data_IF_754279144273
#
_entry.id   IF_754279144273
#
_cell.length_a   1.000
_cell.length_b   1.000
_cell.length_c   1.000
_cell.angle_alpha   90.00
_cell.angle_beta   90.00
_cell.angle_gamma   90.00
#
_symmetry.space_group_name_H-M   'P 1'
#
loop_
_entity.id
_entity.type
_entity.pdbx_description
1 polymer ?
#
# COMPACT_ATOMS: atom_id res chain seq x y z
N UNK A 1 -17.47 4.21 3.38
CA UNK A 1 -16.12 3.81 4.10
C UNK A 1 -16.02 2.75 5.12
N UNK A 2 -15.54 1.52 5.00
CA UNK A 2 -15.71 0.47 6.08
C UNK A 2 -14.39 0.33 6.26
N UNK A 3 -14.33 0.70 7.61
CA UNK A 3 -12.97 0.17 8.20
C UNK A 3 -12.47 -1.26 8.49
N UNK A 4 -11.74 -2.16 7.86
CA UNK A 4 -10.80 -3.33 8.56
C UNK A 4 -9.53 -3.16 9.14
N UNK A 5 -9.71 -3.94 10.24
CA UNK A 5 -8.29 -3.93 11.46
C UNK A 5 -7.91 -5.05 10.93
N UNK A 6 -6.41 -5.72 10.59
CA UNK A 6 -5.93 -7.09 10.74
C UNK A 6 -5.42 -7.00 12.09
N UNK A 7 -4.65 -7.90 12.96
CA UNK A 7 -3.67 -8.14 13.65
C UNK A 7 -2.53 -6.92 13.36
N UNK A 8 -2.24 -6.98 12.21
CA UNK A 8 -1.12 -6.06 11.88
C UNK A 8 -1.59 -5.15 11.00
N UNK A 9 -2.64 -4.63 10.46
CA UNK A 9 -2.79 -3.81 9.03
C UNK A 9 -3.88 -2.57 9.66
N UNK A 10 -3.90 -1.59 9.20
CA UNK A 10 -5.35 -0.51 9.11
C UNK A 10 -5.51 -0.69 7.69
N UNK A 11 -7.07 -0.69 7.41
CA UNK A 11 -7.21 -0.36 5.63
C UNK A 11 -8.47 -0.08 6.15
N UNK A 12 -9.09 0.54 5.17
CA UNK A 12 -10.48 0.82 4.82
C UNK A 12 -11.00 0.34 3.20
N UNK A 13 -12.16 0.47 2.52
CA UNK A 13 -12.91 -0.25 1.72
C UNK A 13 -13.33 1.31 1.00
N UNK A 14 -12.91 1.83 -0.35
CA UNK A 14 -13.50 2.81 -0.77
C UNK A 14 -14.19 2.27 -2.35
N UNK A 15 -15.37 2.64 -2.54
CA UNK A 15 -16.12 2.47 -3.86
C UNK A 15 -15.59 3.34 -4.52
N UNK A 16 -14.50 3.44 -5.94
CA UNK A 16 -14.19 3.91 -6.82
C UNK A 16 -13.11 2.55 -7.68
N UNK A 17 -13.17 3.17 -9.02
CA UNK A 17 -12.32 2.36 -10.00
C UNK A 17 -11.29 2.49 -9.15
N UNK A 18 -10.26 1.54 -9.29
CA UNK A 18 -9.11 1.03 -9.11
C UNK A 18 -8.06 2.18 -9.21
N UNK A 19 -7.60 2.40 -10.07
CA UNK A 19 -6.94 3.31 -10.59
C UNK A 19 -7.21 4.90 -10.28
N UNK A 20 -8.47 5.00 -9.76
CA UNK A 20 -9.18 6.56 -9.03
C UNK A 20 -8.60 6.35 -7.84
N UNK A 21 -8.47 5.03 -7.13
CA UNK A 21 -8.38 4.96 -5.84
C UNK A 21 -6.59 5.21 -5.62
N UNK A 22 -5.78 4.41 -6.47
CA UNK A 22 -4.39 4.27 -6.50
C UNK A 22 -4.35 6.34 -6.37
N UNK A 23 -5.07 6.84 -7.54
CA UNK A 23 -4.82 8.27 -7.17
C UNK A 23 -5.11 9.13 -5.88
N UNK A 24 -6.46 9.11 -5.63
CA UNK A 24 -6.59 9.61 -4.92
C UNK A 24 -5.70 9.01 -3.38
N UNK A 25 -5.50 8.09 -2.95
CA UNK A 25 -4.54 7.53 -1.94
C UNK A 25 -3.14 8.17 -2.17
N UNK A 26 -2.69 8.72 -3.62
CA UNK A 26 -0.99 8.70 -3.28
C UNK A 26 -1.23 10.78 -2.99
N UNK A 27 -2.28 11.49 -3.71
CA UNK A 27 -2.55 12.66 -3.42
C UNK A 27 -2.87 12.77 -2.17
N UNK A 28 -3.75 11.92 -1.38
CA UNK A 28 -4.32 12.12 0.39
C UNK A 28 -3.06 12.09 0.88
N UNK A 29 -2.12 10.76 0.76
CA UNK A 29 -0.60 10.91 1.38
C UNK A 29 0.52 12.31 1.20
N UNK A 30 -0.02 12.59 0.05
CA UNK A 30 1.57 14.02 -0.30
C UNK A 30 0.65 14.97 0.61
N UNK A 31 -0.62 15.36 0.68
CA UNK A 31 -1.01 16.31 1.44
C UNK A 31 -0.72 16.01 3.12
N UNK A 32 -0.61 15.22 3.72
CA UNK A 32 -0.11 14.82 4.75
C UNK A 32 1.83 14.66 5.13
N UNK A 33 1.89 14.72 3.99
CA UNK A 33 3.55 14.94 3.65
C UNK A 33 4.29 13.88 3.01
N UNK A 34 3.51 12.77 3.05
CA UNK A 34 4.22 11.26 2.05
C UNK A 34 4.55 11.52 0.45
N UNK A 35 5.65 11.40 0.46
CA UNK A 35 5.79 10.93 -1.49
C UNK A 35 6.04 9.35 -1.08
N UNK A 36 5.43 9.02 -2.22
CA UNK A 36 5.57 7.85 -2.79
C UNK A 36 7.19 7.19 -3.76
N UNK A 37 8.07 7.10 -2.93
CA UNK A 37 9.60 6.54 -3.32
C UNK A 37 9.05 5.15 -4.65
N UNK A 38 8.56 3.97 -4.39
CA UNK A 38 8.54 2.65 -4.93
C UNK A 38 6.93 2.77 -5.40
N UNK A 39 6.63 2.03 -6.44
CA UNK A 39 5.26 1.36 -6.74
C UNK A 39 5.82 0.15 -7.58
N UNK A 40 4.98 -0.78 -6.68
CA UNK A 40 5.38 -2.42 -7.42
C UNK A 40 4.00 -2.55 -7.60
N UNK A 41 3.68 -2.78 -8.97
CA UNK A 41 2.79 -3.84 -9.42
C UNK A 41 2.69 -5.26 -8.95
N UNK A 42 1.89 -5.97 -8.46
CA UNK A 42 2.32 -7.53 -7.84
C UNK A 42 1.71 -8.30 -9.30
N UNK A 43 0.69 -7.51 -9.88
CA UNK A 43 -0.14 -8.24 -10.99
C UNK A 43 0.88 -8.31 -11.87
N UNK A 44 1.45 -7.81 -12.48
CA UNK A 44 2.38 -7.61 -13.70
C UNK A 44 3.49 -8.35 -13.29
N UNK A 45 4.03 -8.41 -11.92
CA UNK A 45 5.08 -8.90 -11.58
C UNK A 45 4.71 -10.86 -11.00
N UNK A 46 3.05 -11.12 -10.72
CA UNK A 46 3.07 -12.40 -10.83
C UNK A 46 3.27 -12.87 -12.59
N UNK A 47 2.22 -12.50 -13.24
CA UNK A 47 2.39 -12.35 -14.39
C UNK A 47 4.06 -12.78 -15.23
N UNK A 48 4.63 -11.99 -14.45
CA UNK A 48 5.63 -12.10 -15.75
C UNK A 48 6.74 -13.26 -14.77
N UNK A 49 6.85 -13.08 -13.34
CA UNK A 49 7.68 -14.37 -13.10
C UNK A 49 7.20 -15.72 -12.57
N UNK A 50 5.84 -15.62 -12.25
CA UNK A 50 5.19 -17.03 -12.24
C UNK A 50 4.35 -17.18 -13.21
N UNK A 51 3.90 -16.82 -14.30
CA UNK A 51 2.93 -17.01 -15.19
C UNK A 51 1.91 -17.11 -14.68
N UNK A 52 1.12 -16.40 -13.47
CA UNK A 52 0.24 -16.32 -12.87
C UNK A 52 -0.81 -15.63 -13.10
N UNK A 53 -2.03 -15.57 -13.28
CA UNK A 53 -3.28 -14.44 -13.21
C UNK A 53 -3.57 -13.80 -11.54
N UNK A 54 -3.53 -12.73 -11.56
CA UNK A 54 -3.39 -11.87 -9.96
C UNK A 54 -4.61 -10.94 -10.11
N UNK A 55 -5.16 -10.46 -9.02
CA UNK A 55 -6.26 -9.30 -9.31
C UNK A 55 -5.08 -8.46 -9.40
N UNK A 56 -6.02 -7.28 -9.60
CA UNK A 56 -5.34 -5.60 -9.55
C UNK A 56 -4.97 -5.73 -7.89
N UNK A 57 -3.28 -5.51 -7.75
CA UNK A 57 -2.71 -5.31 -6.09
C UNK A 57 -1.52 -4.47 -6.61
N UNK A 58 -1.50 -3.37 -6.04
CA UNK A 58 -0.28 -2.39 -5.86
C UNK A 58 -0.02 -2.44 -4.19
N UNK A 59 1.55 -2.19 -4.19
CA UNK A 59 1.91 -1.93 -2.82
C UNK A 59 2.68 -0.45 -3.33
N UNK A 60 2.34 0.79 -2.59
CA UNK A 60 3.18 2.07 -2.48
C UNK A 60 4.06 2.27 -1.51
N UNK A 61 5.22 2.46 -1.51
CA UNK A 61 6.46 2.53 -1.02
C UNK A 61 6.34 3.85 -0.09
N UNK A 62 5.72 4.41 0.52
CA UNK A 62 5.37 5.62 1.32
C UNK A 62 6.46 6.21 1.87
N UNK A 63 6.91 7.34 2.45
CA UNK A 63 7.94 8.20 3.01
C UNK A 63 7.80 9.32 3.40
N UNK A 64 7.26 9.90 4.51
CA UNK A 64 7.67 11.40 4.95
C UNK A 64 9.33 11.29 5.80
N UNK A 65 9.90 12.34 4.96
CA UNK A 65 11.51 11.74 5.02
C UNK A 65 11.79 12.58 6.53
N UNK A 66 10.74 13.78 7.02
CA UNK A 66 10.78 13.68 8.89
C UNK A 66 11.00 13.14 9.74
N UNK A 67 9.81 12.15 9.01
CA UNK A 67 9.68 11.33 9.86
C UNK A 67 11.10 9.66 9.95
N UNK A 68 11.16 9.46 8.68
CA UNK A 68 11.96 8.22 8.38
C UNK A 68 13.30 9.01 9.15
N UNK A 69 13.63 10.17 9.12
CA UNK A 69 15.24 10.74 9.30
C UNK A 69 15.15 10.29 11.15
N UNK A 70 13.63 11.06 11.72
CA UNK A 70 14.02 10.86 13.36
C UNK A 70 13.84 9.45 13.43
N UNK A 71 13.14 8.45 12.65
CA UNK A 71 13.51 6.73 12.80
C UNK A 71 14.86 6.31 12.84
N UNK A 72 15.57 6.75 11.63
CA UNK A 72 16.54 6.18 11.32
C UNK A 72 17.72 7.04 12.44
N UNK A 73 18.08 8.15 12.96
CA UNK A 73 18.14 8.49 14.35
C UNK A 73 18.32 7.72 15.33
N UNK A 74 17.09 7.67 15.61
CA UNK A 74 16.88 6.52 16.90
C UNK A 74 17.56 4.96 16.86
N UNK A 75 17.12 4.51 15.67
CA UNK A 75 17.49 3.17 15.50
C UNK A 75 17.70 2.78 14.01
N UNK A 76 19.33 2.87 13.18
CA UNK A 76 19.80 2.60 12.28
C UNK A 76 18.99 1.38 11.24
N UNK A 77 19.07 0.02 12.36
CA UNK A 77 18.45 -0.79 12.01
C UNK A 77 16.63 -0.61 11.39
N UNK A 78 16.28 0.35 11.48
CA UNK A 78 14.89 0.50 10.97
C UNK A 78 14.50 0.54 9.59
N UNK A 79 16.15 1.03 8.49
CA UNK A 79 15.33 1.08 7.58
C UNK A 79 15.47 -0.45 6.58
N UNK A 80 14.88 -1.58 7.58
CA UNK A 80 14.52 -2.74 7.09
C UNK A 80 13.18 -2.68 6.86
N UNK A 81 12.46 -1.72 7.76
CA UNK A 81 11.00 -1.67 7.82
C UNK A 81 10.99 -0.48 6.92
N UNK A 82 11.12 0.39 6.37
CA UNK A 82 10.83 2.09 5.74
C UNK A 82 11.27 0.79 3.74
N UNK A 83 10.49 1.63 3.19
CA UNK A 83 9.68 2.66 3.24
C UNK A 83 8.15 2.46 4.13
N UNK A 84 7.15 2.84 4.60
CA UNK A 84 5.62 2.57 4.84
C UNK A 84 5.06 2.20 3.70
N UNK A 85 4.43 0.80 3.77
CA UNK A 85 3.53 0.17 2.57
C UNK A 85 2.34 0.55 2.86
N UNK A 86 1.50 1.08 1.82
CA UNK A 86 0.39 1.33 1.55
C UNK A 86 -0.31 0.21 0.45
N UNK A 87 -0.75 -0.74 0.57
CA UNK A 87 -1.59 -1.51 -0.35
C UNK A 87 -2.92 -1.00 -0.74
N UNK A 88 -3.30 -1.06 -2.28
CA UNK A 88 -4.50 -1.25 -2.88
C UNK A 88 -4.56 -2.45 -3.44
N UNK A 89 -5.66 -3.06 -3.28
CA UNK A 89 -6.37 -3.95 -3.90
C UNK A 89 -7.64 -4.01 -4.27
N UNK A 90 -8.41 -4.64 -5.36
CA UNK A 90 -9.64 -4.63 -5.24
C UNK A 90 -10.32 -5.82 -4.26
N UNK A 91 -11.26 -5.00 -3.87
CA UNK A 91 -11.76 -5.52 -2.62
C UNK A 91 -12.03 -7.07 -3.62
N UNK A 92 -12.03 -8.28 -2.54
CA UNK A 92 -12.47 -9.44 -3.24
C UNK A 92 -13.98 -9.66 -2.97
N UNK A 93 -15.20 -9.93 -3.92
CA UNK A 93 -16.77 -10.32 -3.09
C UNK A 93 -16.27 -11.44 -2.63
N UNK A 94 -16.90 -11.82 -1.48
CA UNK A 94 -17.00 -12.66 -0.53
C UNK A 94 -17.61 -13.85 -1.00
N UNK A 95 -17.21 -14.40 -1.79
CA UNK A 95 -17.63 -16.02 -1.91
C UNK A 95 -17.08 -16.56 -1.09
N UNK A 96 -17.94 -16.87 0.22
CA UNK A 96 -17.74 -17.47 1.20
C UNK A 96 -16.45 -17.43 2.06
N UNK A 97 -16.67 -17.11 3.27
CA UNK A 97 -15.84 -17.57 4.39
C UNK A 97 -15.91 -16.70 5.49
N UNK A 98 -16.61 -17.36 6.89
CA UNK A 98 -16.50 -16.66 8.36
C UNK A 98 -16.45 -15.28 8.83
#
# INVERSE_FOLDING_TARGET
>A
MTTKTSSYTLGTTIEVPFDEAVRRITEALKHEGFGVLTTIDVKATMKAKLNQDFERYTILGTCNPQLAHQALELDHTVGALLPCNVVVHEAHSPSGLV
#
